data_IF_174170324621
#
_entry.id   IF_174170324621
#
_cell.length_a   1.000
_cell.length_b   1.000
_cell.length_c   1.000
_cell.angle_alpha   90.00
_cell.angle_beta   90.00
_cell.angle_gamma   90.00
#
_symmetry.space_group_name_H-M   'P 1'
#
loop_
_entity.id
_entity.type
_entity.pdbx_description
1 polymer ?
#
# COMPACT_ATOMS: atom_id res chain seq x y z
N UNK A 1 15.20 -9.49 -2.20
CA UNK A 1 14.56 -10.86 -2.14
C UNK A 1 15.46 -11.94 -1.47
N UNK A 2 16.51 -12.24 -2.70
CA UNK A 2 17.29 -13.30 -2.90
C UNK A 2 17.78 -13.68 -1.24
N UNK A 3 18.02 -12.76 -0.43
CA UNK A 3 18.41 -12.56 0.74
C UNK A 3 17.76 -13.43 2.16
N UNK A 4 16.16 -13.51 2.05
CA UNK A 4 15.17 -13.36 2.62
C UNK A 4 15.12 -15.07 2.67
N UNK A 5 15.15 -15.24 1.27
CA UNK A 5 14.95 -16.37 0.78
C UNK A 5 15.89 -17.42 1.22
N UNK A 6 17.01 -16.76 0.66
CA UNK A 6 18.12 -17.83 2.14
C UNK A 6 18.86 -17.91 2.96
N UNK A 7 17.64 -17.37 3.37
CA UNK A 7 17.60 -17.34 5.51
C UNK A 7 18.61 -16.72 6.39
N UNK A 8 19.03 -15.88 5.29
CA UNK A 8 20.41 -14.29 5.41
C UNK A 8 19.48 -13.56 6.37
N UNK A 9 19.59 -13.35 7.92
CA UNK A 9 19.01 -12.78 8.88
C UNK A 9 20.05 -11.93 9.54
N UNK A 10 21.49 -12.19 9.37
CA UNK A 10 22.61 -11.46 9.67
C UNK A 10 22.84 -10.19 9.23
N UNK A 11 22.66 -9.19 10.09
CA UNK A 11 23.50 -7.62 9.49
C UNK A 11 25.01 -8.19 8.62
N UNK A 12 25.91 -8.95 8.72
CA UNK A 12 27.16 -9.36 8.34
C UNK A 12 26.66 -9.60 7.17
N UNK A 13 25.92 -10.47 6.75
CA UNK A 13 25.37 -10.74 5.40
C UNK A 13 25.72 -9.46 4.25
N UNK A 14 25.13 -8.58 4.77
CA UNK A 14 24.83 -7.18 4.03
C UNK A 14 26.26 -6.74 3.51
N UNK A 15 27.23 -6.33 4.60
CA UNK A 15 28.59 -6.54 4.89
C UNK A 15 29.37 -7.15 3.77
N UNK A 16 29.26 -8.55 4.16
CA UNK A 16 30.23 -9.61 3.42
C UNK A 16 29.53 -9.41 1.55
N UNK A 17 28.07 -9.38 1.20
CA UNK A 17 27.65 -8.87 -0.15
C UNK A 17 28.46 -7.65 -0.53
N UNK A 18 28.43 -6.11 -0.15
CA UNK A 18 29.02 -4.97 -0.63
C UNK A 18 30.30 -5.44 -0.54
N UNK A 19 31.32 -6.24 -0.25
CA UNK A 19 32.80 -6.41 -0.14
C UNK A 19 33.20 -7.58 -1.51
N UNK A 20 32.03 -8.32 -1.39
CA UNK A 20 32.06 -9.38 -2.51
C UNK A 20 31.57 -8.63 -3.89
N UNK A 21 30.88 -8.03 -4.12
CA UNK A 21 30.33 -7.12 -5.32
C UNK A 21 31.81 -5.73 -5.07
N UNK A 22 31.99 -5.16 -4.27
CA UNK A 22 33.31 -4.38 -4.56
C UNK A 22 34.41 -5.28 -5.78
N UNK A 23 34.98 -6.16 -5.37
CA UNK A 23 35.63 -7.33 -5.94
C UNK A 23 35.66 -7.36 -7.15
N UNK A 24 34.10 -7.64 -7.33
CA UNK A 24 33.87 -8.34 -8.58
C UNK A 24 33.72 -6.69 -9.69
N UNK A 25 33.12 -5.79 -8.94
CA UNK A 25 33.80 -4.80 -10.01
C UNK A 25 34.68 -4.46 -10.17
N UNK A 26 35.90 -4.48 -9.43
CA UNK A 26 36.99 -4.05 -9.71
C UNK A 26 37.84 -4.91 -10.22
N UNK A 27 37.55 -6.34 -10.61
CA UNK A 27 38.22 -6.73 -11.45
C UNK A 27 37.21 -7.03 -12.97
N UNK A 28 36.31 -7.10 -12.85
CA UNK A 28 35.05 -7.19 -14.19
C UNK A 28 35.26 -5.54 -14.43
N UNK A 29 35.25 -4.46 -14.08
CA UNK A 29 35.70 -2.61 -14.66
C UNK A 29 35.71 -3.07 -16.01
N UNK A 30 36.97 -3.67 -16.94
CA UNK A 30 37.35 -3.41 -17.89
C UNK A 30 36.47 -4.00 -18.79
N UNK A 31 35.92 -5.03 -18.22
CA UNK A 31 35.00 -5.74 -19.32
C UNK A 31 33.30 -5.14 -19.11
N UNK A 32 33.24 -4.50 -18.11
CA UNK A 32 32.05 -3.79 -17.95
C UNK A 32 31.91 -2.32 -18.63
N UNK A 33 33.09 -1.65 -19.10
CA UNK A 33 33.19 -0.73 -20.17
C UNK A 33 32.72 -1.11 -21.80
N UNK A 34 33.23 -2.79 -21.69
CA UNK A 34 32.73 -2.57 -23.47
C UNK A 34 31.53 -3.25 -23.45
N UNK A 35 30.71 -2.92 -22.45
CA UNK A 35 29.04 -3.80 -22.45
C UNK A 35 28.18 -2.75 -23.10
N UNK A 36 27.31 -3.19 -24.10
CA UNK A 36 26.53 -2.63 -24.94
C UNK A 36 25.12 -1.78 -23.55
N UNK A 37 25.03 -0.69 -23.72
CA UNK A 37 23.74 0.07 -23.21
C UNK A 37 22.46 -1.26 -23.06
N UNK A 38 22.17 -1.88 -24.47
CA UNK A 38 21.26 -2.76 -24.64
C UNK A 38 21.19 -3.70 -23.23
N UNK A 39 22.21 -3.94 -23.40
CA UNK A 39 22.08 -5.51 -22.04
C UNK A 39 21.79 -4.70 -20.38
N UNK A 40 22.22 -3.34 -20.17
CA UNK A 40 22.10 -2.43 -18.83
C UNK A 40 20.61 -2.77 -19.04
N UNK A 41 19.69 -1.89 -20.27
CA UNK A 41 18.54 -1.68 -20.27
C UNK A 41 17.35 -2.84 -19.81
N UNK A 42 17.91 -4.16 -20.76
CA UNK A 42 17.44 -5.54 -20.56
C UNK A 42 17.18 -5.98 -19.33
N UNK A 43 18.22 -5.45 -18.12
CA UNK A 43 18.22 -5.41 -16.74
C UNK A 43 17.45 -4.90 -15.80
N UNK A 44 17.49 -3.76 -16.32
CA UNK A 44 16.45 -2.68 -16.09
C UNK A 44 15.01 -3.22 -16.08
N UNK A 45 14.59 -3.70 -17.38
CA UNK A 45 13.42 -3.92 -17.61
C UNK A 45 12.65 -5.00 -16.99
N UNK A 46 13.42 -6.27 -17.02
CA UNK A 46 13.06 -7.15 -16.24
C UNK A 46 13.01 -7.00 -14.53
N UNK A 47 13.91 -5.89 -13.85
CA UNK A 47 13.41 -5.95 -12.50
C UNK A 47 12.27 -5.01 -12.66
N UNK A 48 11.90 -4.12 -13.54
CA UNK A 48 10.72 -3.22 -13.46
C UNK A 48 9.33 -4.34 -14.18
N UNK A 49 9.61 -5.42 -14.37
CA UNK A 49 8.09 -6.35 -14.53
C UNK A 49 7.53 -6.74 -13.35
N UNK A 50 8.15 -6.57 -12.20
CA UNK A 50 7.30 -7.05 -11.02
C UNK A 50 6.54 -5.78 -10.84
N UNK A 51 7.12 -4.10 -10.87
CA UNK A 51 6.75 -3.39 -10.34
C UNK A 51 5.31 -2.62 -11.61
N UNK A 52 5.72 -3.44 -12.78
CA UNK A 52 4.62 -3.32 -14.03
C UNK A 52 3.24 -3.62 -13.76
N UNK A 53 3.73 -5.14 -13.49
CA UNK A 53 2.07 -6.07 -12.84
C UNK A 53 1.65 -5.53 -11.50
N UNK A 54 2.01 -4.47 -10.66
CA UNK A 54 1.76 -4.34 -9.76
C UNK A 54 0.51 -2.55 -10.25
N UNK A 55 0.72 -1.79 -11.23
CA UNK A 55 -0.38 -1.17 -12.29
C UNK A 55 -0.91 -1.92 -12.59
N UNK A 56 -1.68 -3.33 -12.58
CA UNK A 56 -2.35 -3.92 -12.83
C UNK A 56 -3.68 -3.73 -11.35
N UNK A 57 -2.88 -4.30 -10.50
CA UNK A 57 -3.82 -3.60 -9.32
C UNK A 57 -4.55 -2.50 -8.97
N UNK A 58 -4.38 -1.40 -9.56
CA UNK A 58 -5.08 -0.40 -9.33
C UNK A 58 -6.95 -0.09 -10.06
N UNK A 59 -7.20 -1.43 -10.60
CA UNK A 59 -8.60 -1.76 -11.07
C UNK A 59 -8.97 -2.83 -10.25
N UNK A 60 -7.99 -3.17 -9.40
CA UNK A 60 -8.55 -4.06 -7.86
C UNK A 60 -9.16 -2.94 -6.39
N UNK A 61 -8.25 -1.92 -6.63
CA UNK A 61 -8.36 -0.81 -5.61
C UNK A 61 -9.16 -0.14 -5.93
N UNK A 62 -9.98 -0.01 -7.15
CA UNK A 62 -11.22 0.55 -7.55
C UNK A 62 -12.42 0.39 -7.65
N UNK A 63 -12.26 -1.36 -7.46
CA UNK A 63 -13.67 -2.15 -7.47
C UNK A 63 -13.72 -2.15 -5.16
N UNK A 64 -12.87 -2.08 -4.43
CA UNK A 64 -12.98 -1.84 -3.43
C UNK A 64 -13.38 -0.65 -2.18
N UNK A 65 -12.29 1.43 -3.17
CA UNK A 65 -12.89 1.61 -2.01
C UNK A 65 -12.46 2.89 -3.27
N UNK A 66 -13.20 3.65 -3.51
CA UNK A 66 -13.08 4.61 -4.68
C UNK A 66 -11.62 5.93 -4.33
N UNK A 67 -12.00 5.95 -2.62
CA UNK A 67 -11.09 6.72 -2.10
C UNK A 67 -9.84 6.63 -2.43
N UNK A 68 -9.55 5.44 -1.78
CA UNK A 68 -8.02 4.63 -2.12
C UNK A 68 -7.76 4.46 -3.46
N UNK A 69 -8.72 4.52 -4.03
CA UNK A 69 -8.21 4.56 -6.05
C UNK A 69 -7.95 6.04 -6.11
N UNK A 70 -8.27 6.59 -6.20
CA UNK A 70 -8.34 8.52 -6.19
C UNK A 70 -7.12 8.41 -5.39
N UNK A 71 -6.75 8.33 -4.13
CA UNK A 71 -5.20 8.42 -4.03
C UNK A 71 -4.16 7.69 -4.83
N UNK A 72 -4.51 6.55 -4.80
CA UNK A 72 -3.59 5.60 -5.69
C UNK A 72 -2.96 7.06 -7.05
N UNK A 73 -4.29 6.79 -7.95
CA UNK A 73 -4.30 7.58 -9.02
C UNK A 73 -3.27 8.92 -8.87
N UNK A 74 -3.43 9.95 -7.86
CA UNK A 74 -3.41 10.94 -7.90
C UNK A 74 -1.48 10.65 -7.58
N UNK A 75 -1.05 10.38 -6.93
CA UNK A 75 -0.04 10.41 -6.38
C UNK A 75 1.14 9.25 -7.39
N UNK A 76 0.44 8.08 -8.42
CA UNK A 76 1.11 8.32 -9.70
C UNK A 76 1.23 9.50 -10.84
N UNK A 77 0.10 9.94 -10.55
CA UNK A 77 0.14 11.11 -12.19
C UNK A 77 0.99 12.26 -11.14
N UNK A 78 1.02 12.00 -10.10
CA UNK A 78 1.80 13.66 -9.40
C UNK A 78 3.32 13.07 -10.16
N UNK A 79 3.89 11.71 -9.51
CA UNK A 79 5.38 11.16 -9.63
C UNK A 79 5.85 11.33 -11.51
N UNK A 80 4.30 11.06 -12.38
CA UNK A 80 4.66 11.05 -14.17
C UNK A 80 4.73 12.34 -14.56
N UNK A 81 3.91 13.08 -13.63
CA UNK A 81 4.08 14.63 -14.19
C UNK A 81 5.24 15.54 -13.82
N UNK A 82 5.48 15.14 -12.36
CA UNK A 82 6.60 16.06 -11.72
C UNK A 82 7.96 15.23 -11.95
N UNK A 83 8.27 14.74 -10.20
CA UNK A 83 9.37 14.08 -9.89
C UNK A 83 8.99 12.83 -9.07
N UNK A 84 9.95 12.13 -8.62
CA UNK A 84 9.52 10.78 -7.50
C UNK A 84 9.39 11.46 -6.41
N UNK A 85 10.70 12.79 -6.19
CA UNK A 85 10.51 13.24 -4.33
C UNK A 85 9.62 13.92 -4.44
N UNK A 86 9.14 15.21 -5.10
CA UNK A 86 7.81 15.83 -5.12
C UNK A 86 6.67 15.05 -4.71
N UNK A 87 6.32 13.85 -5.46
CA UNK A 87 5.18 12.79 -5.51
C UNK A 87 5.08 12.42 -4.39
N UNK A 88 6.26 11.96 -3.80
CA UNK A 88 6.16 11.06 -2.46
C UNK A 88 5.78 12.12 -1.33
N UNK A 89 6.10 13.88 -1.65
CA UNK A 89 5.57 14.57 -0.94
C UNK A 89 4.14 14.79 -0.81
N UNK A 90 3.44 14.66 -2.12
CA UNK A 90 2.45 14.75 -2.43
C UNK A 90 2.07 13.68 -1.69
N UNK A 91 1.84 12.64 -2.11
CA UNK A 91 1.37 11.50 -1.44
C UNK A 91 1.13 10.89 0.18
N UNK A 92 1.87 11.73 0.79
CA UNK A 92 2.01 11.31 2.16
C UNK A 92 1.19 12.71 2.91
N UNK A 93 1.30 13.76 2.08
CA UNK A 93 -0.39 15.27 2.52
C UNK A 93 -1.60 14.24 2.27
N UNK A 94 -1.79 13.54 1.21
CA UNK A 94 -2.91 13.33 0.76
C UNK A 94 -3.28 12.20 1.57
N UNK A 95 -2.71 11.22 1.65
CA UNK A 95 -2.64 9.88 2.71
C UNK A 95 -3.01 10.31 4.14
N UNK A 96 -2.41 11.33 4.55
CA UNK A 96 -2.64 11.80 6.31
C UNK A 96 -3.69 12.91 6.15
N UNK A 97 -4.15 13.39 5.17
CA UNK A 97 -5.39 13.99 5.04
C UNK A 97 -6.68 12.31 5.07
N UNK A 98 -6.87 12.07 3.85
CA UNK A 98 -7.56 11.00 3.89
C UNK A 98 -8.05 10.37 5.04
N UNK A 99 -6.38 10.15 5.76
CA UNK A 99 -6.44 9.09 7.26
C UNK A 99 -7.63 9.85 7.74
N UNK A 100 -6.85 11.41 8.29
CA UNK A 100 -7.92 12.07 9.13
C UNK A 100 -8.99 12.09 9.34
N UNK A 101 -9.86 12.85 8.11
CA UNK A 101 -10.99 12.52 7.22
C UNK A 101 -12.04 11.20 7.84
N UNK A 102 -11.37 10.33 7.52
CA UNK A 102 -11.69 8.79 7.89
C UNK A 102 -11.67 8.70 9.11
N UNK A 103 -10.77 8.97 10.22
CA UNK A 103 -10.95 8.87 11.58
C UNK A 103 -11.79 9.62 12.59
N UNK A 104 -12.39 10.87 11.71
CA UNK A 104 -13.23 11.78 11.90
C UNK A 104 -14.72 12.00 11.51
N UNK A 105 -14.89 10.55 10.65
CA UNK A 105 -16.31 9.80 10.47
C UNK A 105 -16.61 8.68 11.07
N UNK A 106 -16.46 8.28 13.00
CA UNK A 106 -16.93 7.82 13.29
C UNK A 106 -18.36 7.04 12.93
N UNK A 107 -18.37 5.95 12.36
CA UNK A 107 -19.69 5.28 11.99
C UNK A 107 -20.31 5.03 13.40
N UNK A 108 -21.04 5.93 13.99
CA UNK A 108 -22.17 5.97 14.90
C UNK A 108 -23.43 4.75 14.42
N UNK A 109 -22.85 3.72 14.43
CA UNK A 109 -23.99 2.40 14.71
C UNK A 109 -24.91 2.44 15.87
N UNK A 110 -26.06 2.66 15.74
CA UNK A 110 -27.18 2.82 17.17
C UNK A 110 -27.30 1.42 17.14
N UNK A 111 -26.78 0.70 18.39
CA UNK A 111 -27.10 -0.97 18.59
C UNK A 111 -28.92 -0.75 19.34
N UNK A 112 -29.07 -2.35 19.03
CA UNK A 112 -30.96 -2.41 19.37
C UNK A 112 -30.17 -3.48 20.21
N UNK A 113 -30.91 -3.85 21.72
CA UNK A 113 -31.10 -4.92 21.86
C UNK A 113 -32.24 -6.18 21.77
N UNK A 114 -31.24 -7.16 21.40
CA UNK A 114 -32.24 -8.68 21.22
C UNK A 114 -32.74 -9.38 22.09
N UNK A 115 -33.97 -8.89 22.11
CA UNK A 115 -34.82 -9.20 23.38
C UNK A 115 -34.76 -9.69 24.63
N UNK A 116 -34.92 -10.58 25.35
CA UNK A 116 -34.01 -10.50 26.83
C UNK A 116 -32.91 -11.02 27.02
N UNK A 117 -31.78 -11.07 26.34
CA UNK A 117 -30.49 -11.51 26.39
C UNK A 117 -29.35 -10.48 26.29
N UNK A 118 -28.02 -10.57 26.95
CA UNK A 118 -26.93 -9.48 26.55
C UNK A 118 -26.40 -9.90 25.49
N UNK A 119 -26.99 -10.17 24.41
CA UNK A 119 -26.62 -9.53 22.92
C UNK A 119 -27.12 -8.50 22.31
N UNK A 120 -26.50 -7.18 22.01
CA UNK A 120 -26.51 -6.02 21.09
C UNK A 120 -26.20 -6.02 19.63
N UNK A 121 -27.06 -6.04 18.84
CA UNK A 121 -27.39 -6.02 17.17
C UNK A 121 -27.47 -4.71 16.82
N UNK A 122 -26.99 -4.40 15.88
CA UNK A 122 -27.40 -3.47 14.50
C UNK A 122 -29.08 -2.96 14.32
N UNK A 123 -29.51 -1.97 14.47
CA UNK A 123 -31.03 -2.36 14.37
C UNK A 123 -31.22 -1.76 12.56
N UNK A 124 -30.26 -1.63 12.06
CA UNK A 124 -30.49 -1.46 10.40
C UNK A 124 -30.42 -2.75 9.77
N UNK A 125 -29.86 -4.11 10.25
CA UNK A 125 -29.80 -4.64 10.00
C UNK A 125 -30.89 -6.43 10.44
N UNK A 126 -31.82 -5.58 11.34
CA UNK A 126 -33.01 -6.48 12.08
C UNK A 126 -34.04 -5.57 12.42
N UNK A 127 -35.26 -5.21 11.36
CA UNK A 127 -36.13 -4.36 12.09
C UNK A 127 -36.75 -5.11 13.41
N UNK A 128 -36.70 -6.28 13.32
CA UNK A 128 -37.45 -7.25 14.47
C UNK A 128 -37.03 -6.85 15.89
N UNK A 129 -36.02 -5.86 16.30
CA UNK A 129 -35.71 -5.41 17.56
C UNK A 129 -36.26 -3.87 18.00
N UNK A 130 -36.56 -3.38 16.86
CA UNK A 130 -37.17 -1.99 17.48
C UNK A 130 -38.75 -1.94 17.98
N UNK A 131 -39.06 -3.02 18.54
CA UNK A 131 -40.21 -3.26 19.12
C UNK A 131 -40.29 -3.10 20.71
N UNK A 132 -39.21 -3.22 21.27
CA UNK A 132 -38.76 -2.76 22.93
C UNK A 132 -38.24 -1.45 22.80
N UNK A 133 -37.77 -0.84 21.88
CA UNK A 133 -37.24 0.44 22.58
C UNK A 133 -38.67 1.74 22.91
N UNK A 134 -38.37 1.65 23.92
CA UNK A 134 -38.69 2.90 25.02
C UNK A 134 -38.64 4.09 24.53
N UNK A 135 -39.48 5.40 24.83
CA UNK A 135 -39.57 6.54 24.79
C UNK A 135 -38.27 7.31 24.54
N UNK A 136 -37.52 7.29 23.43
CA UNK A 136 -36.29 7.79 23.32
C UNK A 136 -36.24 8.39 21.26
N UNK A 137 -37.23 9.34 21.31
CA UNK A 137 -37.34 9.06 19.30
C UNK A 137 -36.93 10.53 19.10
N UNK A 138 -35.97 11.41 20.05
CA UNK A 138 -35.79 13.17 19.48
C UNK A 138 -34.92 13.03 19.90
N UNK A 139 -33.74 12.43 19.26
CA UNK A 139 -32.67 13.59 19.23
C UNK A 139 -31.62 12.72 18.05
#
# INVERSE_FOLDING_TARGET
MVQGESGGTTSLIGGFSSVILAVVILALAPLLESLPMACLAGIIIVNLKGLLLKVSDFMYYYRINIMEAILWLVTFLTVILSDVDIGVYVGIAISFLMNTIRTQRPRFVVLGRVGDTAFYKSIKVFPSVSDELGPYKDF
#
